data_IF_166272611387
#
_entry.id   IF_166272611387
#
_cell.length_a   1.000
_cell.length_b   1.000
_cell.length_c   1.000
_cell.angle_alpha   90.00
_cell.angle_beta   90.00
_cell.angle_gamma   90.00
#
_symmetry.space_group_name_H-M   'P 1'
#
loop_
_entity.id
_entity.type
_entity.pdbx_description
1 polymer ?
#
# COMPACT_ATOMS: atom_id res chain seq x y z
N UNK A 1 4.80 -5.03 10.79
CA UNK A 1 3.45 -4.47 10.30
C UNK A 1 3.46 -3.46 10.19
N UNK A 2 2.79 -2.58 9.34
CA UNK A 2 3.07 -1.03 9.03
C UNK A 2 2.95 0.14 9.96
N UNK A 3 2.26 0.03 11.18
CA UNK A 3 2.24 0.75 12.39
C UNK A 3 3.70 1.00 13.08
N UNK A 4 4.53 -0.36 12.41
CA UNK A 4 6.44 0.03 12.95
C UNK A 4 7.51 0.77 12.01
N UNK A 5 6.62 0.92 10.89
CA UNK A 5 7.56 1.89 10.81
C UNK A 5 6.98 3.47 9.66
N UNK A 6 5.64 3.44 10.52
CA UNK A 6 5.38 5.01 10.21
C UNK A 6 5.71 6.00 11.54
N UNK A 7 6.16 6.92 11.35
CA UNK A 7 6.02 8.51 12.49
C UNK A 7 4.92 8.38 12.86
N UNK A 8 4.60 9.01 14.24
CA UNK A 8 3.78 9.21 15.19
C UNK A 8 2.34 9.84 14.62
N UNK A 9 3.16 11.08 13.38
CA UNK A 9 1.87 12.13 12.92
C UNK A 9 1.02 11.03 11.77
N UNK A 10 1.35 9.93 11.59
CA UNK A 10 0.71 9.25 10.75
C UNK A 10 -0.54 7.78 11.01
N UNK A 11 -1.86 8.41 10.91
CA UNK A 11 -2.66 7.49 11.03
C UNK A 11 -2.69 5.81 9.80
N UNK A 12 -2.84 4.67 10.49
CA UNK A 12 -2.60 3.70 9.47
C UNK A 12 -3.80 2.42 9.36
N UNK A 13 -4.24 1.13 9.36
CA UNK A 13 -4.85 0.37 8.91
C UNK A 13 -4.34 -0.71 8.46
N UNK A 14 -4.17 -1.98 8.69
CA UNK A 14 -3.69 -3.00 7.57
C UNK A 14 -4.89 -4.15 7.67
N UNK A 15 -4.65 -5.44 7.10
CA UNK A 15 -5.89 -6.43 7.07
C UNK A 15 -4.96 -7.42 6.57
N UNK A 16 -5.27 -8.42 6.75
CA UNK A 16 -4.98 -10.17 6.16
C UNK A 16 -6.30 -10.49 5.60
N UNK A 17 -7.26 -9.82 6.07
CA UNK A 17 -8.90 -10.49 5.12
C UNK A 17 -8.83 -10.34 3.94
N UNK A 18 -9.22 -11.04 3.18
CA UNK A 18 -9.34 -10.75 1.41
C UNK A 18 -10.48 -10.35 0.94
N UNK A 19 -11.14 -9.95 1.73
CA UNK A 19 -12.91 -9.72 1.25
C UNK A 19 -13.56 -8.93 2.49
N UNK A 20 -14.19 -7.87 2.60
CA UNK A 20 -15.11 -6.92 3.21
C UNK A 20 -16.51 -7.47 3.16
N UNK A 21 -17.27 -7.55 4.06
CA UNK A 21 -18.64 -7.26 4.39
C UNK A 21 -19.64 -7.15 3.16
N UNK A 22 -20.75 -6.74 2.78
CA UNK A 22 -21.46 -6.26 1.53
C UNK A 22 -22.17 -5.25 2.26
N UNK A 23 -21.90 -3.96 1.13
CA UNK A 23 -22.08 -2.72 1.40
C UNK A 23 -21.24 -2.15 2.12
N UNK A 24 -20.14 -2.47 2.08
CA UNK A 24 -18.79 -1.83 2.96
C UNK A 24 -18.33 -0.77 1.96
N UNK A 25 -18.45 -1.23 0.92
CA UNK A 25 -18.00 -0.09 -0.34
C UNK A 25 -18.76 1.45 -0.63
N UNK A 26 -18.98 2.63 -0.62
CA UNK A 26 -19.66 3.45 -1.22
C UNK A 26 -20.37 3.35 -2.60
N UNK A 27 -21.97 3.74 -3.08
CA UNK A 27 -21.99 3.30 -4.79
C UNK A 27 -21.33 4.16 -5.29
N UNK A 28 -20.32 5.36 -4.96
CA UNK A 28 -19.08 5.60 -5.88
C UNK A 28 -17.68 4.89 -6.36
N UNK A 29 -17.91 4.47 -4.88
CA UNK A 29 -16.57 3.25 -5.08
C UNK A 29 -16.82 1.89 -6.04
N UNK A 30 -18.08 1.69 -5.83
CA UNK A 30 -18.70 0.17 -6.36
C UNK A 30 -18.80 -0.02 -7.95
N UNK A 31 -18.97 1.91 -8.46
CA UNK A 31 -18.59 1.81 -9.88
C UNK A 31 -17.40 1.53 -10.70
N UNK A 32 -16.30 2.49 -9.87
CA UNK A 32 -14.92 2.10 -10.10
C UNK A 32 -14.43 0.70 -10.51
N UNK A 33 -15.11 -0.46 -9.45
CA UNK A 33 -15.18 -1.61 -9.56
C UNK A 33 -16.03 -2.57 -10.65
N UNK A 34 -17.36 -1.95 -11.00
CA UNK A 34 -17.91 -2.38 -11.89
C UNK A 34 -17.79 -3.78 -12.46
N UNK A 35 -16.42 -3.42 -13.53
CA UNK A 35 -16.17 -4.30 -14.45
C UNK A 35 -14.58 -4.93 -13.80
N UNK A 36 -14.02 -5.14 -12.85
CA UNK A 36 -13.40 -6.01 -12.03
C UNK A 36 -13.39 -7.00 -12.29
N UNK A 37 -12.31 -7.94 -12.15
CA UNK A 37 -12.41 -9.12 -11.85
C UNK A 37 -12.50 -9.15 -10.38
N UNK A 38 -12.86 -10.64 -9.67
CA UNK A 38 -13.48 -10.48 -8.25
C UNK A 38 -11.94 -10.27 -7.30
N UNK A 39 -11.16 -10.76 -7.58
CA UNK A 39 -9.97 -10.41 -7.45
C UNK A 39 -9.69 -8.73 -7.17
N UNK A 40 -9.63 -7.91 -7.76
CA UNK A 40 -9.17 -6.61 -8.12
C UNK A 40 -10.18 -5.89 -7.42
N UNK A 41 -11.90 -6.66 -7.39
CA UNK A 41 -12.79 -5.39 -6.50
C UNK A 41 -12.58 -6.01 -5.05
N UNK A 42 -12.07 -7.39 -4.60
CA UNK A 42 -11.72 -7.39 -3.21
C UNK A 42 -10.86 -6.41 -2.71
N UNK A 43 -9.06 -6.36 -3.17
CA UNK A 43 -8.19 -5.66 -3.11
C UNK A 43 -8.72 -4.03 -2.90
N UNK A 44 -9.83 -3.71 -4.18
CA UNK A 44 -9.69 -2.74 -3.88
C UNK A 44 -10.89 -2.13 -2.68
N UNK A 45 -11.82 -3.17 -2.38
CA UNK A 45 -12.60 -2.99 -1.44
C UNK A 45 -11.69 -3.20 0.27
N UNK A 46 -11.12 -4.04 0.36
CA UNK A 46 -10.44 -4.10 1.72
C UNK A 46 -9.39 -2.88 1.91
N UNK A 47 -8.87 -2.37 0.62
CA UNK A 47 -7.72 -1.34 1.01
C UNK A 47 -8.81 0.15 1.81
N UNK A 48 -9.99 -0.06 0.56
CA UNK A 48 -10.87 1.43 1.21
C UNK A 48 -11.05 1.38 2.15
N UNK A 49 -11.48 -0.09 2.89
CA UNK A 49 -11.87 -0.18 4.19
C UNK A 49 -10.72 0.17 5.01
N UNK A 50 -9.56 -0.15 5.09
CA UNK A 50 -8.63 0.09 5.83
C UNK A 50 -8.25 1.72 6.00
N UNK A 51 -8.31 2.46 4.61
CA UNK A 51 -8.45 3.99 4.40
C UNK A 51 -9.70 4.30 5.43
N UNK A 52 -10.78 4.29 5.43
CA UNK A 52 -11.83 4.71 6.52
C UNK A 52 -11.19 4.11 8.17
N UNK A 53 -10.83 3.04 8.48
CA UNK A 53 -10.42 2.91 9.38
C UNK A 53 -9.15 4.01 10.05
N UNK A 54 -8.74 4.25 9.20
CA UNK A 54 -6.88 5.03 9.16
C UNK A 54 -8.17 6.72 9.57
N UNK A 55 -8.89 6.82 8.27
CA UNK A 55 -10.04 8.35 8.41
C UNK A 55 -10.39 8.75 10.05
N UNK A 56 -10.76 7.49 10.95
CA UNK A 56 -11.45 7.61 11.89
C UNK A 56 -10.41 7.65 12.80
N UNK A 57 -9.56 6.77 13.10
CA UNK A 57 -8.04 7.08 13.94
C UNK A 57 -7.60 8.53 14.29
N UNK A 58 -8.16 9.48 12.71
CA UNK A 58 -7.81 10.78 12.76
C UNK A 58 -9.02 11.65 12.93
N UNK A 59 -9.88 11.06 13.78
CA UNK A 59 -11.19 11.79 13.90
C UNK A 59 -12.03 12.42 12.50
N UNK A 60 -12.11 11.59 11.45
CA UNK A 60 -12.41 12.09 10.19
C UNK A 60 -13.74 10.92 10.24
N UNK A 61 -14.99 11.81 9.80
CA UNK A 61 -15.80 10.80 9.08
C UNK A 61 -15.63 10.06 7.79
N UNK A 62 -15.70 8.98 7.52
CA UNK A 62 -15.58 8.08 6.60
C UNK A 62 -16.26 8.48 5.47
N UNK A 63 -15.37 8.61 3.85
CA UNK A 63 -15.58 9.35 3.06
C UNK A 63 -15.51 8.27 1.93
N UNK A 64 -15.84 7.87 0.61
CA UNK A 64 -15.81 7.76 -0.77
C UNK A 64 -14.02 7.90 -0.73
N UNK A 65 -13.27 6.99 -1.48
CA UNK A 65 -11.48 6.99 -1.73
C UNK A 65 -12.04 6.77 -3.29
N UNK A 66 -11.93 7.89 -4.40
CA UNK A 66 -12.20 7.60 -5.61
C UNK A 66 -11.14 7.69 -5.92
N UNK A 67 -10.71 7.19 -7.39
CA UNK A 67 -9.24 7.73 -8.19
C UNK A 67 -9.36 9.20 -9.09
N UNK A 68 -8.26 9.49 -8.76
CA UNK A 68 -7.75 11.00 -9.80
C UNK A 68 -7.09 10.54 -10.82
N UNK A 69 -6.28 11.21 -11.42
CA UNK A 69 -5.31 11.30 -12.67
C UNK A 69 -4.57 9.78 -12.25
N UNK A 70 -4.28 8.95 -12.82
CA UNK A 70 -3.46 8.11 -13.52
C UNK A 70 -3.81 7.44 -12.34
N UNK A 71 -5.02 6.93 -11.74
CA UNK A 71 -4.69 5.90 -10.44
C UNK A 71 -4.88 6.45 -9.33
N UNK A 72 -4.32 7.78 -8.80
CA UNK A 72 -4.23 8.52 -7.59
C UNK A 72 -5.30 8.07 -6.67
N UNK A 73 -5.35 7.41 -5.38
CA UNK A 73 -6.87 7.92 -4.71
C UNK A 73 -6.72 9.31 -4.42
N UNK A 74 -7.73 9.69 -4.19
CA UNK A 74 -8.49 11.42 -4.88
C UNK A 74 -8.91 11.20 -2.68
N UNK A 75 -8.07 11.97 -1.67
CA UNK A 75 -8.33 11.62 -0.37
C UNK A 75 -9.68 13.26 -0.03
N UNK A 76 -9.98 13.15 0.98
CA UNK A 76 -10.85 14.37 1.76
C UNK A 76 -9.67 15.43 1.91
N UNK A 77 -10.20 16.85 1.76
CA UNK A 77 -9.22 18.15 2.09
C UNK A 77 -8.58 17.68 3.49
N UNK A 78 -7.16 18.56 2.90
CA UNK A 78 -6.35 18.60 4.07
C UNK A 78 -5.58 17.43 4.68
N UNK A 79 -6.55 16.35 3.84
CA UNK A 79 -5.53 14.96 3.88
C UNK A 79 -4.68 14.31 2.95
N UNK A 80 -2.97 13.71 3.34
CA UNK A 80 -2.58 13.21 2.55
C UNK A 80 -2.08 11.37 2.72
N UNK A 81 -2.23 10.82 1.49
CA UNK A 81 -2.58 9.29 2.12
C UNK A 81 -1.32 8.31 1.26
N UNK A 82 -1.37 6.93 1.26
CA UNK A 82 -1.40 5.92 0.16
C UNK A 82 -2.12 4.72 0.70
N UNK A 83 -2.19 4.24 -0.48
CA UNK A 83 -3.00 2.48 -0.26
C UNK A 83 -1.61 1.32 -0.82
N UNK A 84 -1.83 0.78 -0.18
CA UNK A 84 -1.27 -0.68 -1.08
C UNK A 84 -2.15 -1.95 -0.57
N UNK A 85 -1.26 -3.08 -1.60
CA UNK A 85 -2.35 -4.02 -1.22
C UNK A 85 -1.12 -5.45 -2.05
N UNK A 86 -1.14 -6.54 -1.82
CA UNK A 86 -0.66 -7.13 -1.99
C UNK A 86 -0.63 -8.73 -1.25
N UNK A 87 -0.26 -10.17 -2.07
CA UNK A 87 -1.31 -11.20 -1.91
C UNK A 87 -1.11 -11.33 -0.47
N UNK A 88 -2.67 -11.72 0.75
CA UNK A 88 -2.75 -11.35 1.69
C UNK A 88 -2.30 -10.81 2.75
N UNK A 89 -2.25 -9.24 2.07
CA UNK A 89 -2.09 -7.87 3.13
C UNK A 89 -3.22 -6.89 2.61
N UNK A 90 -3.15 -5.96 2.71
CA UNK A 90 -3.90 -4.60 1.99
C UNK A 90 -3.44 -3.62 3.21
N UNK A 91 -3.16 -1.88 3.16
CA UNK A 91 -2.85 -1.20 3.95
C UNK A 91 -3.61 0.07 3.48
N UNK A 92 -3.45 1.11 4.59
CA UNK A 92 -3.99 2.84 4.14
C UNK A 92 -2.94 2.95 5.36
N UNK A 93 -1.96 4.04 4.62
CA UNK A 93 -1.66 5.08 5.52
C UNK A 93 -2.34 6.55 5.52
N UNK A 94 -2.96 7.01 6.75
CA UNK A 94 -3.32 8.82 5.93
C UNK A 94 -2.48 9.65 7.47
N UNK A 95 -2.50 11.12 6.84
CA UNK A 95 -2.21 11.86 7.77
C UNK A 95 -2.47 13.02 7.40
N UNK A 96 -2.48 14.67 8.24
CA UNK A 96 -2.89 15.84 7.88
C UNK A 96 -1.78 16.70 7.18
N UNK A 97 -2.23 16.68 5.83
CA UNK A 97 -1.50 17.67 5.24
C UNK A 97 -0.47 18.89 5.85
N UNK A 98 -0.93 19.29 6.51
CA UNK A 98 -0.49 20.55 7.53
C UNK A 98 0.55 19.90 8.05
N UNK A 99 0.53 18.38 8.38
CA UNK A 99 2.09 17.68 9.35
C UNK A 99 2.94 17.07 8.02
N UNK A 100 2.31 16.55 7.40
CA UNK A 100 3.16 15.91 6.45
C UNK A 100 2.83 16.27 4.55
N UNK A 101 4.07 16.34 4.55
CA UNK A 101 3.81 16.20 2.81
C UNK A 101 3.36 15.59 1.57
N UNK A 102 3.42 14.25 1.60
CA UNK A 102 3.48 13.09 1.34
C UNK A 102 3.56 11.91 1.85
N UNK A 103 2.42 11.35 1.26
CA UNK A 103 3.02 9.62 1.88
C UNK A 103 2.69 8.94 0.63
N UNK A 104 3.79 8.22 1.05
CA UNK A 104 4.17 6.66 0.08
C UNK A 104 4.24 5.42 0.87
N UNK A 105 3.51 4.38 0.40
CA UNK A 105 4.11 3.29 1.18
C UNK A 105 3.62 1.96 0.04
N UNK A 106 4.37 1.00 0.30
CA UNK A 106 3.91 -0.15 -0.43
C UNK A 106 4.47 -1.74 0.22
N UNK A 107 3.84 -2.45 -0.18
CA UNK A 107 3.85 -3.73 0.62
C UNK A 107 3.74 -5.12 -0.86
N UNK A 108 4.92 -5.93 -0.10
CA UNK A 108 5.48 -6.80 -1.02
C UNK A 108 5.18 -8.33 -0.13
N UNK A 109 5.18 -9.09 -0.66
CA UNK A 109 5.45 -10.71 -0.20
C UNK A 109 7.19 -10.65 -0.33
N UNK A 110 7.46 -11.27 0.79
CA UNK A 110 8.93 -11.66 0.70
C UNK A 110 9.19 -12.62 0.54
N UNK A 111 9.91 -12.77 -1.16
CA UNK A 111 9.85 -13.75 -1.85
C UNK A 111 10.96 -13.05 -2.67
N UNK A 112 11.70 -14.07 -3.43
CA UNK A 112 12.57 -13.36 -4.54
C UNK A 112 11.93 -12.74 -6.00
N UNK A 113 11.72 -11.77 -6.40
CA UNK A 113 11.99 -10.94 -7.72
C UNK A 113 11.24 -12.03 -8.70
N UNK A 114 10.64 -12.02 -9.75
CA UNK A 114 10.25 -12.94 -10.57
C UNK A 114 11.33 -13.14 -11.55
N UNK A 115 11.44 -13.69 -12.17
CA UNK A 115 13.06 -13.98 -13.42
C UNK A 115 13.00 -12.53 -14.26
N UNK A 116 14.05 -12.08 -14.55
CA UNK A 116 14.33 -10.66 -15.34
C UNK A 116 13.85 -9.52 -14.62
N UNK A 117 12.99 -9.54 -13.48
CA UNK A 117 12.40 -7.86 -13.02
C UNK A 117 13.17 -7.65 -12.46
N UNK A 118 14.25 -8.21 -11.76
CA UNK A 118 15.35 -7.30 -10.92
C UNK A 118 16.64 -7.01 -12.15
N UNK A 119 16.47 -7.30 -13.45
CA UNK A 119 17.36 -6.50 -14.28
C UNK A 119 16.75 -5.32 -14.99
N UNK A 120 15.41 -5.25 -14.94
CA UNK A 120 15.03 -3.91 -15.04
C UNK A 120 14.63 -3.15 -13.85
N UNK A 121 14.39 -2.98 -12.65
CA UNK A 121 14.39 -2.24 -11.37
C UNK A 121 15.29 -2.21 -10.96
N UNK A 122 16.44 -2.87 -10.63
CA UNK A 122 17.91 -2.96 -9.78
C UNK A 122 18.72 -2.69 -10.50
N UNK A 123 19.39 -1.57 -10.39
CA UNK A 123 20.53 -0.76 -11.21
C UNK A 123 21.71 -1.25 -10.41
N UNK A 124 22.80 -1.93 -11.26
CA UNK A 124 23.82 -2.55 -10.93
C UNK A 124 24.81 -1.90 -9.18
N UNK A 125 24.86 -0.23 -9.73
CA UNK A 125 25.16 0.03 -7.82
C UNK A 125 24.61 -0.26 -6.79
N UNK A 126 23.25 -0.23 -7.03
CA UNK A 126 22.33 -0.90 -6.19
C UNK A 126 22.55 -2.73 -5.66
N UNK A 127 22.91 -3.63 -6.58
CA UNK A 127 22.96 -4.27 -6.51
C UNK A 127 24.32 -5.06 -5.51
N UNK A 128 25.38 -4.03 -5.89
CA UNK A 128 26.41 -3.92 -5.35
C UNK A 128 26.17 -4.07 -3.98
N UNK A 129 25.65 -2.96 -3.14
CA UNK A 129 25.35 -2.45 -2.19
C UNK A 129 25.04 -3.49 -0.88
N UNK A 130 24.07 -4.67 -1.41
CA UNK A 130 23.56 -5.48 -0.76
C UNK A 130 24.36 -6.84 -1.16
N UNK A 131 24.94 -6.96 -2.18
CA UNK A 131 25.75 -8.11 -2.31
C UNK A 131 26.80 -8.61 -0.74
N UNK A 132 26.86 -7.55 -0.26
CA UNK A 132 28.21 -7.72 1.01
C UNK A 132 27.38 -8.11 2.36
N UNK A 133 25.53 -7.71 1.81
CA UNK A 133 24.28 -7.87 3.00
C UNK A 133 23.20 -9.64 2.71
N UNK A 134 23.66 -10.26 1.49
CA UNK A 134 23.20 -11.13 1.26
C UNK A 134 23.91 -12.41 2.61
N UNK A 135 22.76 -13.13 3.60
CA UNK A 135 23.14 -14.21 3.81
C UNK A 135 22.37 -15.40 2.95
N UNK A 136 23.13 -15.97 3.06
CA UNK A 136 22.94 -17.81 2.39
C UNK A 136 22.06 -18.73 3.39
N UNK A 137 21.69 -17.83 4.35
CA UNK A 137 20.72 -19.26 5.39
C UNK A 137 19.47 -18.63 4.87
N UNK A 138 18.91 -19.79 5.67
CA UNK A 138 16.79 -19.87 5.14
C UNK A 138 16.38 -18.49 6.16
N UNK A 139 15.49 -17.88 5.24
CA UNK A 139 14.53 -16.53 5.98
C UNK A 139 15.62 -15.06 5.98
N UNK A 140 16.53 -15.22 5.03
CA UNK A 140 16.98 -13.99 4.52
C UNK A 140 16.35 -13.15 3.60
N UNK A 141 16.68 -11.83 4.16
CA UNK A 141 16.06 -10.74 3.27
C UNK A 141 16.10 -10.96 1.74
N UNK A 142 14.86 -10.96 1.24
CA UNK A 142 15.36 -10.53 -0.44
C UNK A 142 14.99 -9.49 -0.84
N UNK A 143 16.64 -8.56 -0.76
CA UNK A 143 17.11 -7.31 -0.76
C UNK A 143 16.59 -6.87 -2.44
N UNK A 144 16.31 -7.48 -3.40
CA UNK A 144 16.08 -7.24 -4.73
C UNK A 144 14.26 -6.61 -4.64
N UNK A 145 13.35 -7.77 -3.58
CA UNK A 145 12.33 -7.57 -3.68
C UNK A 145 11.70 -6.61 -2.67
N UNK A 146 13.31 -6.14 -1.24
CA UNK A 146 12.67 -4.72 -0.48
C UNK A 146 12.93 -3.89 -1.02
N UNK A 147 13.84 -3.59 -1.87
CA UNK A 147 14.31 -2.31 -3.05
C UNK A 147 13.33 -2.03 -4.14
N UNK A 148 12.89 -3.14 -4.83
CA UNK A 148 11.28 -3.03 -5.58
C UNK A 148 10.10 -2.30 -4.70
N UNK A 149 9.56 -2.71 -3.75
CA UNK A 149 9.17 -1.55 -2.96
C UNK A 149 9.47 -0.32 -2.27
N UNK A 150 10.45 -0.62 -1.61
CA UNK A 150 11.15 0.68 -1.74
C UNK A 150 11.45 1.61 -2.55
N UNK A 151 10.95 1.33 -3.99
CA UNK A 151 11.00 2.07 -5.38
C UNK A 151 9.54 2.65 -5.71
N UNK A 152 8.68 1.44 -5.08
CA UNK A 152 7.38 1.40 -5.41
C UNK A 152 6.34 2.77 -4.22
N UNK A 153 7.18 3.08 -2.82
CA UNK A 153 6.91 3.67 -1.84
C UNK A 153 6.98 5.60 -2.20
N UNK A 154 7.72 5.80 -3.32
CA UNK A 154 8.59 7.12 -4.08
C UNK A 154 7.83 7.50 -4.78
#
# INVERSE_FOLDING_TARGET
MIERLLPGDVSCAATREETVPDGTLFPEEEELIARSVAKRRNDFATARACARRAMGRLGLEPVAVLHGKRGMPLWPDGIVGSLTHCDGYRAAALARAADVLSLGVDAEPHAPLPEGVGELVVRPSERERFAASRTEEAGGIHWDRLLFSAKESV
#
